data_IF_789743119976
#
_entry.id   IF_789743119976
#
_cell.length_a   1.000
_cell.length_b   1.000
_cell.length_c   1.000
_cell.angle_alpha   90.00
_cell.angle_beta   90.00
_cell.angle_gamma   90.00
#
_symmetry.space_group_name_H-M   'P 1'
#
loop_
_entity.id
_entity.type
_entity.pdbx_description
1 polymer ?
#
# COMPACT_ATOMS: atom_id res chain seq x y z
N UNK A 1 3.35 8.92 17.06
CA UNK A 1 3.69 9.10 15.70
C UNK A 1 2.45 9.31 14.81
N UNK A 2 2.28 10.30 14.23
CA UNK A 2 0.97 10.49 13.31
C UNK A 2 0.69 9.37 11.77
N UNK A 3 -0.40 8.46 11.60
CA UNK A 3 -0.18 7.72 10.81
C UNK A 3 -0.57 8.71 9.19
N UNK A 4 -0.23 8.73 8.39
CA UNK A 4 -0.70 9.01 6.51
C UNK A 4 -1.76 7.97 6.47
N UNK A 5 -3.10 8.69 6.12
CA UNK A 5 -4.02 7.38 5.05
C UNK A 5 -3.51 7.68 3.40
N UNK A 6 -4.03 6.80 2.95
CA UNK A 6 -3.61 6.64 1.78
C UNK A 6 -5.12 6.06 1.05
N UNK A 7 -5.87 6.56 0.06
CA UNK A 7 -7.31 5.67 -0.40
C UNK A 7 -7.05 4.73 -1.00
N UNK A 8 -7.68 3.37 -0.81
CA UNK A 8 -7.43 2.39 -1.65
C UNK A 8 -8.90 1.75 -1.37
N UNK A 9 -8.97 0.78 -2.31
CA UNK A 9 -10.42 -0.02 -3.01
C UNK A 9 -9.61 -1.46 -2.29
N UNK A 10 -10.10 -1.94 -1.06
CA UNK A 10 -9.32 -3.28 -1.01
C UNK A 10 -10.69 -4.30 -1.82
N UNK A 11 -10.49 -5.05 -2.68
CA UNK A 11 -10.80 -5.79 -3.47
C UNK A 11 -10.57 -7.53 -3.15
N UNK A 12 -11.16 -8.44 -4.32
CA UNK A 12 -11.21 -9.50 -4.31
C UNK A 12 -10.95 -9.76 -5.64
N UNK A 13 -10.41 -10.84 -6.52
CA UNK A 13 -10.11 -10.72 -7.90
C UNK A 13 -9.86 -12.11 -7.94
N UNK A 14 -10.80 -13.47 -8.10
CA UNK A 14 -10.43 -14.45 -8.47
C UNK A 14 -10.32 -14.98 -7.14
N UNK A 15 -9.45 -15.50 -7.02
CA UNK A 15 -8.87 -16.34 -5.32
C UNK A 15 -7.87 -15.54 -4.82
N UNK A 16 -7.57 -14.57 -4.73
CA UNK A 16 -6.91 -13.27 -4.18
C UNK A 16 -7.45 -12.59 -4.28
N UNK A 17 -6.65 -11.70 -2.48
CA UNK A 17 -7.50 -10.09 -2.55
C UNK A 17 -6.45 -9.12 -1.68
N UNK A 18 -6.64 -7.84 -2.17
CA UNK A 18 -5.79 -6.98 -1.63
C UNK A 18 -6.08 -5.29 -1.76
N UNK A 19 -5.73 -4.71 -1.17
CA UNK A 19 -5.30 -3.16 -1.60
C UNK A 19 -4.98 -2.46 -2.83
N UNK A 20 -6.15 -1.84 -3.74
CA UNK A 20 -6.21 -0.93 -4.95
C UNK A 20 -5.64 0.40 -5.09
N UNK A 21 -4.45 0.68 -5.58
CA UNK A 21 -3.94 1.53 -4.97
C UNK A 21 -4.19 2.69 -6.30
N UNK A 22 -4.43 4.36 -6.36
CA UNK A 22 -3.61 4.90 -7.54
C UNK A 22 -2.75 5.45 -7.12
N UNK A 23 -2.02 5.77 -9.05
CA UNK A 23 -0.59 5.62 -8.49
C UNK A 23 -0.16 6.96 -7.83
N UNK A 24 -1.26 8.12 -8.65
CA UNK A 24 -1.41 9.41 -7.84
C UNK A 24 -1.20 9.81 -6.31
N UNK A 25 -1.96 8.84 -5.74
CA UNK A 25 -1.78 8.75 -4.72
C UNK A 25 -0.48 7.99 -3.80
N UNK A 26 0.58 7.97 -4.50
CA UNK A 26 2.00 7.00 -4.00
C UNK A 26 2.95 7.85 -4.64
N UNK A 27 3.67 7.74 -3.47
CA UNK A 27 5.34 8.58 -3.89
C UNK A 27 5.84 8.34 -5.03
N UNK A 28 6.68 9.46 -5.72
CA UNK A 28 6.70 8.98 -7.19
C UNK A 28 8.50 8.42 -6.94
N UNK A 29 8.90 8.41 -5.38
CA UNK A 29 10.39 7.55 -5.20
C UNK A 29 10.05 6.24 -5.78
N UNK A 30 11.24 5.53 -6.15
CA UNK A 30 10.74 3.71 -5.89
C UNK A 30 10.67 3.50 -4.55
N UNK A 31 11.99 3.64 -4.19
CA UNK A 31 12.39 3.00 -2.70
C UNK A 31 11.41 3.37 -1.52
N UNK A 32 11.19 4.35 -0.94
CA UNK A 32 10.20 5.37 -0.55
C UNK A 32 8.39 4.89 -0.76
N UNK A 33 8.43 4.30 -2.15
CA UNK A 33 6.76 3.47 -2.70
C UNK A 33 7.04 1.85 -2.37
N UNK A 34 8.12 1.79 -2.32
CA UNK A 34 8.16 -0.16 -1.92
C UNK A 34 8.23 -0.17 -0.41
N UNK A 35 8.64 0.79 0.64
CA UNK A 35 8.31 1.18 1.81
C UNK A 35 6.75 0.64 2.39
N UNK A 36 6.55 1.94 1.88
CA UNK A 36 4.95 1.99 1.87
C UNK A 36 4.37 1.08 1.64
N UNK A 37 4.12 0.47 0.40
CA UNK A 37 3.82 -0.78 0.05
C UNK A 37 4.11 -2.40 1.10
N UNK A 38 5.26 -2.54 1.24
CA UNK A 38 5.53 -3.32 2.22
C UNK A 38 4.53 -2.99 3.97
N UNK A 39 4.86 -1.97 4.10
CA UNK A 39 3.55 -1.32 5.43
C UNK A 39 2.47 -1.49 4.84
N UNK A 40 2.08 -1.12 4.05
CA UNK A 40 0.66 -1.69 3.82
C UNK A 40 -0.24 -2.52 3.61
N UNK A 41 1.15 -3.98 3.45
CA UNK A 41 0.58 -5.02 3.22
C UNK A 41 0.87 -5.80 5.06
N UNK A 42 1.29 -5.05 5.45
CA UNK A 42 1.39 -5.29 7.10
C UNK A 42 2.99 -6.08 6.94
N UNK A 43 3.84 -5.98 6.15
CA UNK A 43 4.79 -7.44 6.30
C UNK A 43 6.03 -6.53 6.80
N UNK A 44 7.11 -7.25 6.78
CA UNK A 44 8.51 -6.62 7.12
C UNK A 44 8.02 -6.54 8.90
N UNK A 45 7.24 -6.79 9.58
CA UNK A 45 7.42 -7.19 11.47
C UNK A 45 8.96 -7.46 11.33
N UNK A 46 9.51 -7.24 12.15
CA UNK A 46 10.79 -7.93 13.50
C UNK A 46 10.54 -8.38 14.46
#
# INVERSE_FOLDING_TARGET
MKQTAIPYIFMRGGTSRGPYFRRADLPEDLDELAQVLISAMGSGHA
#
